data_IF_884510749046
#
_entry.id   IF_884510749046
#
_cell.length_a   1.000
_cell.length_b   1.000
_cell.length_c   1.000
_cell.angle_alpha   90.00
_cell.angle_beta   90.00
_cell.angle_gamma   90.00
#
_symmetry.space_group_name_H-M   'P 1'
#
loop_
_entity.id
_entity.type
_entity.pdbx_description
1 polymer ?
#
# COMPACT_ATOMS: atom_id res chain seq x y z
N UNK A 1 -36.92 -37.76 1.92
CA UNK A 1 -36.92 -37.39 3.49
C UNK A 1 -36.16 -36.70 4.53
N UNK A 2 -36.20 -35.90 4.60
CA UNK A 2 -35.13 -35.38 5.24
C UNK A 2 -36.22 -35.77 7.08
N UNK A 3 -35.27 -36.14 7.50
CA UNK A 3 -35.13 -36.50 8.95
C UNK A 3 -34.60 -35.50 9.88
N UNK A 4 -34.85 -33.86 9.75
CA UNK A 4 -34.14 -33.20 11.03
C UNK A 4 -33.94 -34.25 12.78
N UNK A 5 -33.01 -34.77 12.59
CA UNK A 5 -32.85 -35.23 13.97
C UNK A 5 -32.26 -33.77 14.98
N UNK A 6 -33.22 -33.27 15.27
CA UNK A 6 -33.24 -32.12 16.61
C UNK A 6 -32.89 -32.72 17.73
N UNK A 7 -31.27 -32.57 18.00
CA UNK A 7 -30.88 -33.01 19.22
C UNK A 7 -30.94 -31.94 19.86
N UNK A 8 -32.05 -31.53 20.87
CA UNK A 8 -32.31 -30.50 22.14
C UNK A 8 -31.58 -31.42 23.37
N UNK A 9 -30.40 -30.28 24.03
CA UNK A 9 -29.99 -30.61 25.44
C UNK A 9 -28.96 -31.14 25.76
N UNK A 10 -27.88 -29.89 26.39
CA UNK A 10 -26.92 -29.93 27.25
C UNK A 10 -25.71 -30.74 26.34
N UNK A 11 -24.39 -29.95 26.29
CA UNK A 11 -23.46 -30.06 26.70
C UNK A 11 -22.78 -28.90 26.23
N UNK A 12 -22.23 -28.79 27.64
CA UNK A 12 -21.32 -27.32 27.82
C UNK A 12 -20.05 -27.70 27.18
N UNK A 13 -19.80 -27.42 26.21
CA UNK A 13 -18.57 -27.30 24.99
C UNK A 13 -17.52 -25.98 25.71
N UNK A 14 -16.91 -26.03 26.94
CA UNK A 14 -15.98 -25.35 27.34
C UNK A 14 -14.80 -25.50 26.54
N UNK A 15 -14.90 -24.23 25.52
CA UNK A 15 -13.89 -24.01 24.27
C UNK A 15 -12.53 -24.34 24.47
N UNK A 16 -12.22 -25.13 24.88
CA UNK A 16 -10.67 -25.58 25.03
C UNK A 16 -10.72 -26.62 23.97
N UNK A 17 -9.44 -26.14 23.01
CA UNK A 17 -9.26 -27.50 21.99
C UNK A 17 -8.14 -28.48 22.41
N UNK A 18 -8.87 -29.62 22.57
CA UNK A 18 -8.68 -31.20 23.28
C UNK A 18 -9.10 -31.55 21.80
N UNK A 19 -8.09 -32.48 21.86
CA UNK A 19 -8.63 -33.68 20.72
C UNK A 19 -10.03 -34.32 21.15
N UNK A 20 -11.34 -34.63 21.19
CA UNK A 20 -12.08 -35.25 21.37
C UNK A 20 -13.05 -36.56 20.46
N UNK A 21 -12.94 -37.92 20.55
CA UNK A 21 -13.78 -38.54 19.98
C UNK A 21 -15.15 -37.63 20.46
N UNK A 22 -16.30 -37.85 19.29
CA UNK A 22 -17.56 -37.95 19.81
C UNK A 22 -18.10 -39.36 19.61
N UNK A 23 -18.94 -39.82 20.49
CA UNK A 23 -19.71 -41.51 20.09
C UNK A 23 -21.12 -41.10 20.29
N UNK A 24 -21.60 -40.98 19.21
CA UNK A 24 -22.87 -41.00 18.73
C UNK A 24 -23.31 -42.98 18.18
N UNK A 25 -23.77 -43.33 19.48
CA UNK A 25 -24.49 -45.03 19.71
C UNK A 25 -22.87 -45.87 18.97
N UNK A 26 -23.06 -46.72 18.03
CA UNK A 26 -21.75 -47.55 17.40
C UNK A 26 -20.35 -46.83 16.71
N UNK A 27 -20.57 -45.49 16.24
CA UNK A 27 -20.33 -45.04 15.62
C UNK A 27 -19.07 -43.62 16.07
N UNK A 28 -17.81 -44.14 15.99
CA UNK A 28 -17.02 -42.78 16.14
C UNK A 28 -16.84 -41.69 15.87
N UNK A 29 -16.85 -40.89 15.61
CA UNK A 29 -16.42 -39.86 14.82
C UNK A 29 -15.00 -39.06 15.00
N UNK A 30 -13.82 -39.14 14.16
CA UNK A 30 -12.47 -38.36 14.63
C UNK A 30 -13.08 -36.82 14.42
N UNK A 31 -13.06 -35.97 15.02
CA UNK A 31 -13.11 -34.90 14.65
C UNK A 31 -11.66 -34.52 14.19
N UNK A 32 -11.59 -34.20 12.97
CA UNK A 32 -9.95 -33.59 12.51
C UNK A 32 -10.10 -32.00 13.35
N UNK A 33 -8.77 -31.81 13.60
CA UNK A 33 -8.43 -30.53 13.65
C UNK A 33 -8.39 -29.48 12.26
N UNK A 34 -9.92 -28.58 12.09
CA UNK A 34 -9.98 -28.17 11.20
C UNK A 34 -8.95 -27.16 11.50
N UNK A 35 -8.06 -27.02 10.69
CA UNK A 35 -7.04 -25.92 10.57
C UNK A 35 -7.53 -24.58 9.66
N UNK A 36 -7.84 -23.79 10.85
CA UNK A 36 -8.01 -22.25 10.77
C UNK A 36 -6.58 -21.79 10.12
N UNK A 37 -7.40 -21.25 9.26
CA UNK A 37 -6.21 -20.39 8.33
C UNK A 37 -5.62 -19.17 9.47
N UNK A 38 -4.76 -18.82 9.76
CA UNK A 38 -4.13 -17.76 10.74
C UNK A 38 -3.73 -15.87 9.52
N UNK A 39 -4.51 -15.26 8.71
CA UNK A 39 -3.91 -14.33 8.40
C UNK A 39 -2.67 -13.42 9.21
N UNK A 40 -2.84 -13.30 10.37
CA UNK A 40 -1.97 -12.73 11.04
C UNK A 40 -0.51 -13.98 11.19
N UNK A 41 -0.60 -15.10 11.38
CA UNK A 41 0.32 -15.90 11.46
C UNK A 41 1.21 -15.74 9.73
N UNK A 42 0.34 -15.49 8.55
CA UNK A 42 0.74 -16.04 7.71
C UNK A 42 1.51 -14.12 7.40
N UNK A 43 0.88 -13.41 7.94
CA UNK A 43 1.78 -11.93 7.64
C UNK A 43 2.93 -12.07 8.56
N UNK A 44 2.75 -12.52 9.89
CA UNK A 44 4.21 -12.36 10.47
C UNK A 44 5.09 -13.56 10.03
N UNK A 45 4.84 -14.45 9.29
CA UNK A 45 5.76 -15.50 8.61
C UNK A 45 6.46 -14.61 7.35
N UNK A 46 5.42 -13.68 6.40
CA UNK A 46 6.02 -13.25 5.59
C UNK A 46 7.32 -11.74 5.77
N UNK A 47 6.77 -11.19 6.88
CA UNK A 47 7.71 -10.34 7.40
C UNK A 47 9.17 -10.76 7.99
N UNK A 48 9.39 -11.91 8.55
CA UNK A 48 10.27 -13.03 8.93
C UNK A 48 10.93 -13.31 7.60
N UNK A 49 10.38 -13.48 6.45
CA UNK A 49 10.73 -13.79 5.34
C UNK A 49 11.77 -12.67 4.69
N UNK A 50 10.74 -11.46 4.70
CA UNK A 50 11.76 -10.21 3.96
C UNK A 50 12.72 -9.83 5.05
N UNK A 51 12.55 -9.67 6.79
CA UNK A 51 14.10 -9.61 7.09
C UNK A 51 14.98 -10.86 6.75
N UNK A 52 14.84 -11.50 6.48
CA UNK A 52 15.98 -12.80 6.60
C UNK A 52 16.35 -12.44 4.77
N UNK A 53 15.98 -12.33 3.69
CA UNK A 53 16.16 -11.97 1.94
C UNK A 53 17.40 -10.26 2.78
N UNK A 54 16.76 -9.64 3.39
CA UNK A 54 17.39 -8.44 3.77
C UNK A 54 18.63 -8.41 4.19
N UNK A 55 18.81 -9.18 5.30
CA UNK A 55 19.84 -10.27 6.11
C UNK A 55 21.10 -10.77 4.92
N UNK A 56 20.24 -11.49 4.42
CA UNK A 56 21.48 -12.45 3.43
C UNK A 56 21.44 -11.51 2.44
N UNK A 57 21.20 -10.23 1.44
CA UNK A 57 21.83 -9.19 0.60
C UNK A 57 22.36 -8.01 1.50
N UNK A 58 22.45 -7.95 3.04
CA UNK A 58 23.43 -7.23 3.34
C UNK A 58 24.52 -7.61 3.58
N UNK A 59 24.49 -9.15 3.67
CA UNK A 59 26.12 -9.78 3.74
C UNK A 59 26.99 -9.93 2.44
N UNK A 60 25.72 -10.43 1.44
CA UNK A 60 26.20 -10.53 -0.10
C UNK A 60 26.43 -9.62 -0.87
N UNK A 61 26.30 -8.60 -0.83
CA UNK A 61 26.13 -7.24 -1.77
C UNK A 61 26.52 -6.27 -0.65
N UNK A 62 27.88 -5.59 -1.56
CA UNK A 62 28.71 -4.32 -0.68
C UNK A 62 28.29 -3.08 -1.48
N UNK A 63 27.43 -3.21 -3.24
CA UNK A 63 27.64 -2.28 -3.63
C UNK A 63 26.42 -1.43 -3.31
N UNK A 64 25.92 -0.71 -2.75
CA UNK A 64 24.85 0.34 -1.86
C UNK A 64 23.67 0.17 -3.24
N UNK A 65 23.74 0.23 -4.48
CA UNK A 65 22.64 0.35 -5.41
C UNK A 65 22.09 -0.62 -5.45
N UNK A 66 23.30 -1.99 -6.19
CA UNK A 66 22.16 -3.33 -5.96
C UNK A 66 21.50 -3.58 -4.68
N UNK A 67 22.03 -3.76 -3.47
CA UNK A 67 21.63 -3.77 -2.33
C UNK A 67 19.99 -2.80 -2.46
N UNK A 68 19.84 -2.04 -2.85
CA UNK A 68 18.62 -1.15 -2.79
C UNK A 68 17.56 -1.72 -3.69
N UNK A 69 18.12 -2.04 -5.01
CA UNK A 69 17.22 -2.98 -6.09
C UNK A 69 16.75 -4.04 -5.01
N UNK A 70 17.72 -4.59 -4.86
CA UNK A 70 17.28 -6.31 -3.89
C UNK A 70 16.19 -6.15 -3.03
N UNK A 71 16.41 -4.79 -2.28
CA UNK A 71 14.93 -4.48 -1.25
C UNK A 71 13.90 -4.19 -2.09
N UNK A 72 13.66 -3.27 -3.01
CA UNK A 72 12.79 -3.01 -3.61
C UNK A 72 11.64 -4.44 -4.31
N UNK A 73 12.91 -5.21 -5.17
CA UNK A 73 12.24 -6.63 -5.63
C UNK A 73 11.77 -7.32 -4.43
N UNK A 74 11.96 -7.54 -3.42
CA UNK A 74 11.37 -8.23 -1.94
C UNK A 74 10.41 -7.74 -1.96
N UNK A 75 10.32 -6.13 -2.02
CA UNK A 75 8.86 -5.64 -1.53
C UNK A 75 7.63 -5.70 -3.13
N UNK A 76 8.49 -5.38 -4.24
CA UNK A 76 7.61 -5.56 -5.24
C UNK A 76 6.90 -6.99 -4.96
N UNK A 77 7.54 -7.75 -5.15
CA UNK A 77 7.34 -9.34 -4.95
C UNK A 77 5.85 -9.93 -4.03
N UNK A 78 6.42 -9.30 -2.56
CA UNK A 78 4.81 -9.18 -1.76
C UNK A 78 3.87 -8.24 -2.24
N UNK A 79 3.83 -7.45 -2.51
CA UNK A 79 2.46 -6.23 -3.20
C UNK A 79 2.22 -7.32 -4.06
N UNK A 80 2.98 -7.67 -5.17
CA UNK A 80 2.34 -8.29 -6.56
C UNK A 80 1.38 -10.27 -5.80
N UNK A 81 1.93 -10.32 -4.89
CA UNK A 81 1.38 -11.95 -4.28
C UNK A 81 0.31 -11.62 -3.00
N UNK A 82 -0.15 -9.89 -3.05
CA UNK A 82 -1.10 -9.78 -2.24
C UNK A 82 -2.11 -8.62 -2.74
N UNK A 83 -1.72 -7.91 -3.33
CA UNK A 83 -2.83 -7.14 -3.77
C UNK A 83 -3.43 -7.80 -5.30
N UNK A 84 -4.56 -7.05 -5.45
CA UNK A 84 -5.27 -7.73 -6.96
C UNK A 84 -4.33 -7.74 -8.12
N UNK A 85 -4.89 -8.64 -8.79
CA UNK A 85 -3.87 -8.83 -10.29
C UNK A 85 -4.32 -7.76 -11.20
N UNK A 86 -5.38 -6.57 -11.20
CA UNK A 86 -5.90 -5.62 -11.59
C UNK A 86 -4.79 -4.53 -11.66
N UNK A 87 -4.16 -4.79 -10.64
CA UNK A 87 -3.32 -3.74 -10.18
C UNK A 87 -1.70 -3.83 -10.80
N UNK A 88 -1.11 -3.57 -11.52
CA UNK A 88 -0.11 -3.14 -11.71
C UNK A 88 0.96 -2.87 -11.07
N UNK A 89 2.40 -3.46 -11.06
CA UNK A 89 2.97 -3.13 -9.71
C UNK A 89 4.68 -2.94 -10.64
N UNK A 90 5.38 -1.75 -10.85
CA UNK A 90 6.38 -1.45 -11.60
C UNK A 90 7.49 -0.40 -10.70
N UNK A 91 8.70 -0.27 -11.62
CA UNK A 91 9.63 0.85 -11.36
C UNK A 91 9.47 1.57 -12.23
N UNK A 92 9.84 2.97 -12.22
CA UNK A 92 10.25 3.99 -12.81
C UNK A 92 9.98 5.11 -13.08
N UNK A 93 9.41 5.85 -14.12
CA UNK A 93 8.72 7.02 -14.11
C UNK A 93 7.58 8.01 -14.25
N UNK A 94 6.83 8.31 -13.55
CA UNK A 94 5.64 9.09 -13.92
C UNK A 94 5.91 10.46 -15.05
N UNK A 95 5.10 10.61 -15.66
CA UNK A 95 4.78 11.41 -16.64
C UNK A 95 3.55 12.57 -16.93
N UNK A 96 2.97 13.95 -17.08
CA UNK A 96 2.17 14.14 -17.64
C UNK A 96 1.90 15.02 -18.50
N UNK A 97 0.72 14.97 -19.24
CA UNK A 97 0.23 15.77 -20.54
C UNK A 97 1.08 17.26 -21.07
N UNK A 98 1.46 17.82 -19.47
CA UNK A 98 2.56 18.90 -19.89
C UNK A 98 4.06 18.50 -20.09
N UNK A 99 4.23 17.31 -20.03
CA UNK A 99 5.65 16.93 -20.26
C UNK A 99 6.24 17.04 -18.96
N UNK A 100 6.10 17.15 -18.03
CA UNK A 100 6.66 17.09 -16.88
C UNK A 100 6.93 15.72 -16.56
N UNK A 101 7.87 15.47 -15.60
CA UNK A 101 8.23 14.36 -14.94
C UNK A 101 8.73 13.79 -13.76
N UNK A 102 7.80 12.81 -12.75
CA UNK A 102 8.98 12.92 -11.37
C UNK A 102 10.36 12.17 -11.72
N UNK A 103 10.96 12.39 -9.80
CA UNK A 103 12.27 11.26 -10.47
C UNK A 103 11.70 10.18 -10.30
N UNK A 104 12.86 9.54 -10.32
CA UNK A 104 12.63 7.58 -10.18
C UNK A 104 11.71 7.39 -9.20
N UNK A 105 10.49 6.35 -9.14
CA UNK A 105 9.63 5.72 -8.04
C UNK A 105 10.36 4.51 -7.96
N UNK A 106 10.50 3.80 -7.06
CA UNK A 106 10.75 2.67 -6.69
C UNK A 106 9.65 1.43 -6.70
N UNK A 107 8.73 2.03 -6.33
CA UNK A 107 7.43 1.23 -6.81
C UNK A 107 5.90 2.06 -7.47
N UNK A 108 5.68 2.21 -8.74
CA UNK A 108 4.26 2.44 -8.85
C UNK A 108 3.34 1.42 -8.95
N UNK A 109 2.15 1.87 -8.03
CA UNK A 109 1.17 1.19 -8.79
C UNK A 109 0.04 1.50 -9.50
N UNK A 110 -0.59 1.45 -10.48
CA UNK A 110 -1.12 1.96 -11.62
C UNK A 110 -1.96 0.73 -12.14
N UNK A 111 -2.95 1.19 -13.12
CA UNK A 111 -3.65 0.44 -13.43
C UNK A 111 -2.96 -0.37 -14.07
N UNK A 112 -3.80 -1.64 -14.54
CA UNK A 112 -3.53 -3.06 -15.29
C UNK A 112 -3.66 -2.79 -16.82
N UNK A 113 -5.12 -2.46 -17.25
CA UNK A 113 -5.56 -2.61 -18.30
C UNK A 113 -5.49 -1.63 -19.35
N UNK A 114 -4.33 -0.53 -19.78
CA UNK A 114 -3.40 -0.15 -20.45
C UNK A 114 -2.79 1.80 -19.89
N UNK A 115 -2.20 1.51 -19.52
CA UNK A 115 -1.48 2.99 -19.26
C UNK A 115 0.26 2.48 -19.46
N UNK A 116 0.65 2.32 -19.68
CA UNK A 116 2.14 2.12 -20.36
C UNK A 116 2.72 2.99 -21.28
N UNK A 117 3.49 4.16 -21.57
CA UNK A 117 4.14 4.76 -22.91
C UNK A 117 5.73 4.53 -23.28
N UNK A 118 6.64 2.90 -21.79
CA UNK A 118 7.66 2.90 -22.46
C UNK A 118 8.23 1.92 -21.32
N UNK A 119 8.30 0.81 -22.01
CA UNK A 119 9.32 -0.50 -20.63
C UNK A 119 10.43 -0.95 -21.27
N UNK A 120 11.72 -0.47 -20.73
CA UNK A 120 13.18 -0.75 -21.03
C UNK A 120 13.38 -1.51 -20.02
N UNK A 121 13.42 -3.29 -19.96
CA UNK A 121 13.42 -4.28 -18.81
C UNK A 121 12.61 -4.07 -17.82
N UNK A 122 12.37 -3.75 -16.63
CA UNK A 122 11.38 -3.22 -15.28
C UNK A 122 11.28 -1.86 -15.08
N UNK A 123 11.99 -1.17 -15.64
CA UNK A 123 11.84 0.68 -15.76
C UNK A 123 10.48 0.75 -16.69
N UNK A 124 9.43 1.49 -16.68
CA UNK A 124 8.45 2.42 -17.20
C UNK A 124 8.52 3.58 -17.47
N UNK A 125 8.05 4.19 -18.02
CA UNK A 125 7.40 5.58 -18.21
C UNK A 125 5.95 5.43 -18.18
N UNK A 126 4.96 5.63 -17.12
CA UNK A 126 3.84 5.52 -17.22
C UNK A 126 3.20 6.93 -16.50
N UNK A 127 2.46 7.21 -18.01
CA UNK A 127 1.14 8.32 -17.73
C UNK A 127 0.78 8.49 -15.90
N UNK A 128 0.82 9.81 -15.26
CA UNK A 128 0.34 10.00 -14.19
C UNK A 128 -1.36 9.43 -14.55
N UNK A 129 -1.97 10.06 -15.22
CA UNK A 129 -3.74 9.71 -14.92
C UNK A 129 -4.15 7.81 -14.86
N UNK A 130 -2.91 6.79 -15.28
CA UNK A 130 -2.89 5.84 -14.48
C UNK A 130 -2.34 5.50 -13.60
N UNK A 131 -1.57 5.93 -12.68
CA UNK A 131 -1.34 5.67 -11.30
C UNK A 131 -2.56 5.74 -10.12
N UNK A 132 -2.39 4.79 -9.39
CA UNK A 132 -3.28 4.87 -8.04
C UNK A 132 -2.25 5.22 -6.70
N UNK A 133 -1.58 5.01 -6.86
CA UNK A 133 -0.36 5.01 -5.57
C UNK A 133 1.77 4.65 -5.79
N UNK A 134 1.98 5.36 -5.19
CA UNK A 134 3.77 5.13 -5.48
C UNK A 134 4.52 4.63 -4.31
N UNK A 135 5.39 4.14 -4.03
CA UNK A 135 5.99 3.74 -3.09
C UNK A 135 7.45 4.25 -2.64
N UNK A 136 8.54 4.92 -1.50
CA UNK A 136 9.40 4.92 -2.36
C UNK A 136 9.69 3.84 -0.79
N UNK A 137 10.48 2.72 -1.21
CA UNK A 137 11.56 1.62 -0.58
C UNK A 137 12.93 2.02 -0.25
N UNK A 138 13.22 1.77 0.98
CA UNK A 138 14.37 2.56 1.86
C UNK A 138 14.88 1.09 2.97
N UNK A 139 16.14 0.72 2.69
CA UNK A 139 16.89 -0.21 3.83
C UNK A 139 16.53 0.39 5.53
N UNK A 140 17.06 1.61 5.12
CA UNK A 140 16.88 1.97 6.40
C UNK A 140 16.19 3.39 6.44
N UNK A 141 15.52 4.01 6.93
CA UNK A 141 14.94 5.00 6.98
C UNK A 141 15.72 6.33 7.84
N UNK A 142 16.44 7.09 7.57
CA UNK A 142 16.54 8.24 8.40
C UNK A 142 16.45 9.82 8.30
N UNK A 143 16.78 10.65 8.76
CA UNK A 143 16.91 12.20 8.72
C UNK A 143 16.70 12.35 7.23
N UNK A 144 17.80 12.34 6.86
CA UNK A 144 18.32 12.44 5.50
C UNK A 144 17.53 11.59 4.32
N UNK A 145 16.94 10.73 4.46
CA UNK A 145 16.67 9.37 3.33
C UNK A 145 14.86 10.10 3.69
N UNK A 146 14.47 10.48 4.60
CA UNK A 146 13.18 10.72 4.68
C UNK A 146 13.02 12.33 4.08
N UNK A 147 13.90 13.36 3.81
CA UNK A 147 13.94 14.42 3.55
C UNK A 147 14.31 14.21 2.31
N UNK A 148 14.95 12.78 1.56
CA UNK A 148 15.24 13.18 -0.06
C UNK A 148 13.68 12.29 -0.64
N UNK A 149 13.00 11.35 0.46
CA UNK A 149 11.60 11.21 0.27
C UNK A 149 10.68 11.93 -0.30
N UNK A 150 10.85 13.05 0.77
CA UNK A 150 9.67 14.60 0.70
C UNK A 150 10.12 15.29 -0.33
N UNK A 151 11.14 15.26 -0.89
CA UNK A 151 11.21 15.87 -2.17
C UNK A 151 10.94 15.14 -3.54
N UNK A 152 11.17 13.81 -3.37
CA UNK A 152 10.62 13.28 -4.06
C UNK A 152 9.19 13.01 -4.32
N UNK A 153 8.43 13.22 -3.33
CA UNK A 153 7.29 13.29 -3.36
C UNK A 153 6.77 14.74 -3.70
N UNK A 154 7.02 15.29 -3.63
CA UNK A 154 7.19 16.98 -4.24
C UNK A 154 7.06 17.16 -5.61
N UNK A 155 7.88 16.37 -6.49
CA UNK A 155 8.02 16.01 -8.03
C UNK A 155 6.70 15.09 -8.29
N UNK A 156 6.57 14.43 -7.74
CA UNK A 156 5.30 13.45 -8.30
C UNK A 156 3.73 14.70 -7.58
N UNK A 157 3.57 15.04 -7.11
CA UNK A 157 2.63 15.88 -6.43
C UNK A 157 2.43 17.47 -7.91
N UNK A 158 4.05 17.71 -8.02
CA UNK A 158 3.79 18.27 -8.99
C UNK A 158 3.31 18.17 -10.56
N UNK A 159 2.93 16.55 -10.79
CA UNK A 159 2.26 15.96 -12.02
C UNK A 159 0.75 16.53 -12.12
N UNK A 160 0.02 17.03 -13.15
CA UNK A 160 -1.44 16.74 -13.15
C UNK A 160 -1.90 15.59 -13.92
N UNK A 161 -3.36 15.04 -13.54
CA UNK A 161 -4.09 14.43 -14.05
C UNK A 161 -4.79 14.76 -15.11
N UNK A 162 -4.83 15.32 -16.15
CA UNK A 162 -6.24 16.15 -17.14
C UNK A 162 -6.08 15.09 -18.35
N UNK A 163 -5.22 14.18 -18.85
CA UNK A 163 -5.53 13.52 -19.93
C UNK A 163 -6.41 11.87 -19.41
N UNK A 164 -7.55 12.35 -19.24
CA UNK A 164 -8.58 11.40 -18.94
C UNK A 164 -10.36 12.14 -19.23
N UNK A 165 -11.07 10.93 -19.50
CA UNK A 165 -12.53 11.26 -19.72
C UNK A 165 -13.63 11.44 -18.93
N UNK A 166 -14.11 12.62 -18.71
CA UNK A 166 -15.08 13.29 -17.26
C UNK A 166 -16.05 11.85 -17.61
N UNK A 167 -16.42 11.50 -16.56
CA UNK A 167 -18.09 10.86 -16.78
C UNK A 167 -19.22 11.89 -16.87
N UNK A 168 -19.75 12.07 -17.72
CA UNK A 168 -20.91 12.77 -17.98
C UNK A 168 -22.19 11.99 -18.11
N UNK A 169 -23.13 11.67 -16.83
CA UNK A 169 -24.01 10.88 -17.44
C UNK A 169 -24.88 10.57 -16.36
N UNK A 170 -26.23 10.25 -16.26
CA UNK A 170 -27.18 9.80 -14.87
C UNK A 170 -26.23 9.20 -14.01
N UNK A 171 -25.38 8.50 -13.82
CA UNK A 171 -24.56 7.79 -12.92
C UNK A 171 -23.01 8.18 -13.50
N UNK A 172 -22.62 8.69 -12.14
CA UNK A 172 -21.25 9.73 -12.26
C UNK A 172 -20.36 9.09 -11.00
N UNK A 173 -19.43 8.23 -11.54
CA UNK A 173 -18.31 7.55 -10.28
C UNK A 173 -17.66 8.57 -9.51
N UNK A 174 -18.04 9.18 -8.26
CA UNK A 174 -16.93 10.03 -7.56
C UNK A 174 -16.16 9.05 -6.76
N UNK A 175 -14.57 9.38 -6.26
CA UNK A 175 -13.90 8.66 -5.36
C UNK A 175 -14.13 9.75 -4.40
N UNK A 176 -13.69 8.91 -2.97
CA UNK A 176 -13.95 9.61 -1.69
C UNK A 176 -12.44 9.12 -1.39
N UNK A 177 -11.40 9.91 -1.22
CA UNK A 177 -10.13 10.28 -0.73
C UNK A 177 -9.62 11.48 0.04
N UNK A 178 -9.20 11.63 0.87
CA UNK A 178 -8.33 12.28 1.74
C UNK A 178 -9.55 13.23 2.60
N UNK A 179 -10.64 12.65 2.78
CA UNK A 179 -12.08 13.49 3.04
C UNK A 179 -12.82 14.11 2.12
N UNK A 180 -11.96 14.27 0.82
CA UNK A 180 -13.05 14.54 0.35
C UNK A 180 -13.09 13.97 -1.41
N UNK A 181 -14.10 14.34 -2.14
CA UNK A 181 -14.78 13.71 -3.63
C UNK A 181 -13.91 14.14 -4.21
N UNK A 182 -13.50 13.00 -5.43
CA UNK A 182 -12.38 13.28 -6.56
C UNK A 182 -12.88 12.58 -7.63
N UNK A 183 -12.97 13.59 -9.10
CA UNK A 183 -13.48 13.13 -10.06
C UNK A 183 -12.49 11.77 -10.80
N UNK A 184 -11.21 12.34 -10.75
CA UNK A 184 -10.02 10.86 -11.12
C UNK A 184 -9.30 11.00 -9.60
N UNK A 185 -8.75 9.07 -9.43
CA UNK A 185 -8.25 9.13 -8.17
C UNK A 185 -7.03 9.64 -8.15
N UNK A 186 -6.56 10.15 -7.15
CA UNK A 186 -5.69 11.50 -6.41
C UNK A 186 -4.28 10.16 -6.32
N UNK A 187 -3.31 10.52 -6.97
CA UNK A 187 -2.30 9.66 -6.83
C UNK A 187 -1.66 9.55 -5.58
N UNK A 188 -1.36 8.44 -4.65
CA UNK A 188 -1.05 8.04 -3.09
C UNK A 188 0.33 8.53 -2.83
N UNK A 189 1.18 8.56 -1.88
CA UNK A 189 2.46 8.25 -1.70
C UNK A 189 3.04 7.67 -0.75
N UNK A 190 3.29 6.76 -0.11
CA UNK A 190 3.87 6.17 0.90
C UNK A 190 5.52 5.85 0.87
N UNK A 191 5.95 5.32 2.09
CA UNK A 191 6.95 4.91 2.30
C UNK A 191 7.40 4.28 2.81
N UNK A 192 8.07 3.05 2.64
CA UNK A 192 8.45 1.60 3.13
C UNK A 192 10.21 1.60 3.19
N UNK A 193 10.11 1.24 4.81
CA UNK A 193 11.57 0.64 5.01
C UNK A 193 11.59 -0.23 5.93
N UNK A 194 12.68 -1.07 6.15
CA UNK A 194 12.77 -1.79 6.88
C UNK A 194 12.76 -1.96 8.47
N UNK A 195 14.19 -0.41 8.81
CA UNK A 195 14.26 0.01 9.60
C UNK A 195 14.41 1.34 9.42
N UNK A 196 14.62 2.25 10.59
CA UNK A 196 14.54 3.85 10.83
C UNK A 196 15.58 4.09 12.42
N UNK A 197 15.53 5.51 11.99
CA UNK A 197 15.59 6.19 13.84
C UNK A 197 14.59 5.79 14.59
N UNK A 198 13.91 6.91 15.62
CA UNK A 198 12.71 6.87 16.02
C UNK A 198 11.43 7.14 15.35
N UNK A 199 10.23 6.12 15.64
CA UNK A 199 9.26 6.74 14.78
C UNK A 199 8.78 8.16 15.04
N UNK A 200 8.97 8.46 16.46
CA UNK A 200 8.33 9.66 17.50
C UNK A 200 9.36 10.84 16.23
N UNK A 201 10.58 10.80 16.21
CA UNK A 201 11.28 11.60 15.06
C UNK A 201 10.80 11.43 13.65
N UNK A 202 11.07 10.83 13.29
CA UNK A 202 10.32 10.84 11.65
C UNK A 202 8.92 11.79 11.66
N UNK A 203 8.07 11.01 12.85
CA UNK A 203 6.25 11.91 12.40
C UNK A 203 6.75 13.13 13.11
N UNK A 204 7.41 13.21 13.72
CA UNK A 204 7.86 15.03 14.43
C UNK A 204 8.27 15.70 13.18
N UNK A 205 9.11 15.00 12.28
CA UNK A 205 9.99 15.97 11.37
C UNK A 205 9.13 16.09 9.89
N UNK A 206 7.89 14.88 10.07
CA UNK A 206 6.62 14.93 8.47
C UNK A 206 5.83 16.55 8.90
N UNK A 207 5.31 15.74 10.49
CA UNK A 207 4.02 16.99 10.97
C UNK A 207 4.64 18.25 11.01
N UNK A 208 5.94 18.67 11.29
CA UNK A 208 6.92 20.22 11.15
C UNK A 208 7.29 20.59 9.63
N UNK A 209 6.97 19.91 8.54
CA UNK A 209 7.08 19.89 7.00
C UNK A 209 5.78 20.22 6.44
N UNK A 210 4.66 19.58 6.98
CA UNK A 210 3.43 19.63 6.55
C UNK A 210 3.03 21.00 6.96
N UNK A 211 3.23 21.38 8.33
CA UNK A 211 3.03 22.82 8.84
C UNK A 211 3.75 24.41 8.15
N UNK A 212 5.25 23.88 8.12
CA UNK A 212 5.93 24.71 7.49
C UNK A 212 5.88 25.07 6.12
N UNK A 213 5.48 24.41 5.38
CA UNK A 213 5.06 24.26 3.69
C UNK A 213 3.39 24.38 3.44
N UNK A 214 2.95 24.43 4.65
CA UNK A 214 1.15 24.40 4.42
C UNK A 214 0.76 23.35 3.48
N UNK A 215 0.86 22.86 3.77
CA UNK A 215 0.77 21.49 2.44
C UNK A 215 -0.58 20.97 2.92
N UNK A 216 -1.26 20.80 1.84
CA UNK A 216 -2.88 20.07 2.03
C UNK A 216 -2.85 18.49 2.11
N UNK A 217 -3.94 17.83 2.67
CA UNK A 217 -3.55 16.43 2.88
C UNK A 217 -3.39 15.55 1.53
N UNK A 218 -3.83 15.77 0.19
CA UNK A 218 -3.09 15.16 -0.68
C UNK A 218 -1.96 15.25 -1.65
N UNK A 219 -1.44 16.52 -0.43
CA UNK A 219 0.19 16.84 -0.99
C UNK A 219 0.72 16.79 -0.03
N UNK A 220 1.17 15.76 0.87
CA UNK A 220 1.79 15.00 1.74
C UNK A 220 2.31 13.68 1.25
N UNK A 221 3.30 13.02 2.66
CA UNK A 221 3.43 11.42 2.59
C UNK A 221 2.34 11.06 3.30
N UNK A 222 2.05 10.29 2.71
CA UNK A 222 0.66 9.78 3.54
C UNK A 222 0.62 9.05 4.21
N UNK A 223 1.94 7.75 4.44
CA UNK A 223 1.77 6.70 5.38
C UNK A 223 2.76 6.31 5.56
N UNK A 224 4.03 6.56 6.59
CA UNK A 224 5.23 5.38 6.48
C UNK A 224 4.93 4.34 7.54
N UNK A 225 5.69 3.64 7.03
CA UNK A 225 5.70 1.92 7.40
C UNK A 225 7.43 1.59 7.78
N UNK A 226 7.39 1.21 8.79
CA UNK A 226 8.71 0.78 9.01
C UNK A 226 8.83 -0.83 9.38
N UNK A 227 8.81 -1.75 8.91
CA UNK A 227 8.77 -3.00 9.33
C UNK A 227 9.24 -3.30 10.56
N UNK A 228 10.13 -3.46 11.09
CA UNK A 228 10.90 -3.57 12.56
C UNK A 228 10.08 -2.15 13.77
N UNK A 229 9.47 -1.51 13.61
CA UNK A 229 9.29 -0.47 14.53
C UNK A 229 7.54 -0.02 14.30
N UNK A 230 6.91 -0.17 13.42
CA UNK A 230 5.46 0.49 13.50
C UNK A 230 4.81 1.35 11.94
N UNK A 231 4.46 2.38 12.24
CA UNK A 231 3.51 2.59 11.23
C UNK A 231 3.05 3.78 11.69
N UNK A 232 3.95 4.79 10.55
CA UNK A 232 3.32 6.57 11.02
C UNK A 232 1.94 6.65 10.11
N UNK A 233 1.07 6.72 10.75
CA UNK A 233 -0.49 7.00 9.90
C UNK A 233 -1.07 8.15 10.38
N UNK A 234 -2.50 8.79 10.05
CA UNK A 234 -3.15 9.31 10.06
C UNK A 234 -4.63 9.35 11.04
N UNK A 235 -4.11 9.92 12.31
CA UNK A 235 -5.03 10.05 12.66
C UNK A 235 -6.40 11.06 12.99
N UNK A 236 -7.68 10.50 13.18
CA UNK A 236 -8.78 11.26 12.93
C UNK A 236 -9.03 11.94 14.09
N UNK A 237 -10.01 12.80 14.48
CA UNK A 237 -10.28 12.95 15.98
C UNK A 237 -11.15 12.37 16.43
N UNK A 238 -11.67 11.48 16.23
CA UNK A 238 -12.30 10.23 16.90
C UNK A 238 -11.29 9.14 17.72
N UNK A 239 -10.09 9.49 17.51
CA UNK A 239 -8.75 8.25 17.68
C UNK A 239 -8.53 6.94 16.40
N UNK A 240 -9.42 7.29 15.45
CA UNK A 240 -9.04 6.30 14.54
C UNK A 240 -8.47 6.46 13.81
N UNK A 241 -7.28 5.71 12.80
CA UNK A 241 -6.51 5.53 11.93
C UNK A 241 -6.50 5.52 10.65
N UNK A 242 -6.20 6.04 9.39
CA UNK A 242 -6.22 5.57 7.96
C UNK A 242 -4.37 5.67 7.17
N UNK A 243 -4.94 5.41 6.29
CA UNK A 243 -3.49 5.41 5.14
C UNK A 243 -3.31 6.95 4.90
N UNK A 244 -4.50 7.46 4.63
CA UNK A 244 -4.81 8.37 3.69
C UNK A 244 -4.76 9.70 4.60
N UNK A 245 -4.65 10.84 4.95
CA UNK A 245 -4.87 11.74 5.62
C UNK A 245 -6.21 12.70 5.34
N UNK A 246 -6.97 13.16 6.59
CA UNK A 246 -8.16 14.02 6.21
C UNK A 246 -8.71 15.04 6.77
N UNK A 247 -8.90 15.78 6.63
CA UNK A 247 -9.03 17.38 7.20
C UNK A 247 -9.42 17.04 8.57
N UNK A 248 -8.08 17.70 9.39
CA UNK A 248 -8.27 17.92 10.79
C UNK A 248 -7.39 16.55 10.81
N UNK A 249 -7.50 15.62 10.67
CA UNK A 249 -6.37 14.55 11.05
C UNK A 249 -5.10 14.83 11.32
N UNK A 250 -3.84 14.00 12.75
CA UNK A 250 -3.08 14.52 12.58
C UNK A 250 -1.92 13.34 12.61
N UNK A 251 -0.41 13.55 12.53
CA UNK A 251 0.67 12.35 12.13
C UNK A 251 0.42 11.82 13.57
N UNK A 252 0.12 10.39 13.14
CA UNK A 252 0.43 9.53 14.29
C UNK A 252 1.01 8.43 14.17
N UNK A 253 1.85 8.03 15.59
CA UNK A 253 3.11 6.97 15.61
C UNK A 253 1.99 5.72 16.22
N UNK A 254 2.60 4.89 15.51
CA UNK A 254 1.77 3.28 15.86
C UNK A 254 2.99 2.51 15.90
N UNK A 255 4.08 2.04 16.81
CA UNK A 255 4.52 1.21 17.41
C UNK A 255 4.19 0.11 17.06
N UNK A 256 4.48 -1.42 16.90
CA UNK A 256 3.89 -2.50 16.58
C UNK A 256 5.24 -3.25 15.93
N UNK A 257 5.09 -4.97 16.37
CA UNK A 257 6.10 -5.85 15.07
C UNK A 257 5.27 -6.47 14.08
N UNK A 258 4.34 -5.93 14.04
CA UNK A 258 3.36 -6.47 13.05
C UNK A 258 2.59 -5.16 12.00
N UNK A 259 3.52 -4.39 11.70
CA UNK A 259 3.94 -3.14 10.84
C UNK A 259 3.44 -3.55 9.51
N UNK A 260 4.10 -4.24 8.53
CA UNK A 260 3.46 -4.96 7.52
C UNK A 260 2.00 -5.57 7.35
N UNK A 261 1.30 -5.86 8.00
CA UNK A 261 0.17 -6.52 8.32
C UNK A 261 -0.93 -4.88 8.20
N UNK A 262 -0.61 -4.03 9.57
CA UNK A 262 -1.24 -3.07 9.59
C UNK A 262 -1.08 -2.22 8.33
N UNK A 263 0.15 -1.58 7.91
CA UNK A 263 0.47 -1.21 6.88
C UNK A 263 -0.24 -1.58 5.07
N UNK A 264 -0.15 -3.10 4.95
CA UNK A 264 -1.49 -3.67 4.31
C UNK A 264 -2.72 -3.33 4.14
N UNK A 265 -3.07 -3.14 5.95
CA UNK A 265 -4.70 -3.52 6.15
C UNK A 265 -5.07 -2.27 5.36
N UNK A 266 -4.34 -1.24 6.03
CA UNK A 266 -4.47 0.31 6.13
C UNK A 266 -4.57 0.67 4.63
N UNK A 267 -3.58 0.37 3.97
CA UNK A 267 -3.80 0.59 1.68
C UNK A 267 -4.48 -0.52 1.37
N UNK A 268 -4.97 -1.58 1.35
CA UNK A 268 -5.91 -2.28 0.87
C UNK A 268 -7.03 -2.33 0.86
N UNK A 269 -7.61 -1.13 2.03
CA UNK A 269 -8.96 -0.53 2.21
C UNK A 269 -8.98 0.47 0.86
N UNK A 270 -7.94 0.95 0.29
CA UNK A 270 -8.28 1.58 -0.73
C UNK A 270 -7.83 0.92 -2.40
N UNK A 271 -6.60 0.21 -2.34
CA UNK A 271 -6.29 -0.78 -3.37
C UNK A 271 -7.51 -1.82 -4.07
N UNK A 272 -7.97 -1.71 -3.22
CA UNK A 272 -9.26 -2.67 -3.78
C UNK A 272 -10.44 -2.24 -4.05
N UNK A 273 -10.69 -0.93 -3.90
CA UNK A 273 -11.60 -0.18 -4.97
C UNK A 273 -10.81 0.65 -6.41
N UNK A 274 -9.84 0.46 -6.09
CA UNK A 274 -8.96 1.57 -7.25
C UNK A 274 -9.48 1.15 -8.46
N UNK A 275 -9.81 2.00 -9.41
CA UNK A 275 -10.54 2.05 -10.78
C UNK A 275 -10.41 3.67 -11.27
N UNK A 276 -10.30 3.64 -12.56
CA UNK A 276 -9.58 4.61 -13.28
C UNK A 276 -10.50 5.09 -14.21
N UNK A 277 -11.27 6.06 -14.84
CA UNK A 277 -11.59 6.43 -15.98
C UNK A 277 -11.05 6.57 -17.28
N UNK A 278 -11.25 6.17 -18.14
CA UNK A 278 -11.04 6.27 -19.41
C UNK A 278 -9.87 7.27 -19.89
N UNK A 279 -8.68 6.74 -20.08
CA UNK A 279 -7.38 7.70 -20.56
C UNK A 279 -7.61 7.85 -22.03
N UNK A 280 -7.07 9.45 -22.30
CA UNK A 280 -7.41 10.43 -23.31
C UNK A 280 -5.88 10.35 -23.84
N UNK A 281 -5.34 9.22 -24.46
CA UNK A 281 -3.85 9.36 -24.98
C UNK A 281 -3.42 10.54 -26.12
N UNK A 282 -4.77 11.06 -27.06
CA UNK A 282 -4.57 12.41 -27.57
C UNK A 282 -3.75 13.51 -27.03
N UNK A 283 -4.40 13.70 -25.78
CA UNK A 283 -3.59 14.85 -24.62
C UNK A 283 -2.06 14.94 -24.68
N UNK A 284 -1.20 13.47 -24.91
CA UNK A 284 0.18 13.41 -24.85
C UNK A 284 0.66 13.40 -26.16
N UNK A 285 -0.20 13.39 -27.36
CA UNK A 285 0.48 14.17 -28.62
C UNK A 285 1.24 14.62 -28.69
N UNK A 286 1.33 16.35 -27.84
CA UNK A 286 1.32 17.51 -27.78
C UNK A 286 1.13 18.32 -29.41
N UNK A 287 1.10 19.29 -29.85
CA UNK A 287 1.28 19.93 -30.64
C UNK A 287 1.50 19.02 -31.98
N UNK A 288 1.29 17.68 -32.60
CA UNK A 288 1.40 16.96 -34.07
C UNK A 288 1.64 18.34 -34.51
N UNK A 289 3.53 17.99 -34.95
CA UNK A 289 3.47 18.75 -36.18
C UNK A 289 3.17 18.34 -37.78
N UNK A 290 2.27 18.37 -37.84
CA UNK A 290 1.25 18.05 -39.49
C UNK A 290 2.03 19.10 -40.47
#
# INVERSE_FOLDING_TARGET
METNCYCTSACGAKDQGEEGELECGRYSFRISRFLSMNIVEIFDQVAEKMRADLAEARLAIEHPGLKGATFEEVFIRFLRNYLPATLDISTGVIVDSAGRSSRQIDVIISDAADTNFYRSGDTRVVPVEGVYSVIEVKATLDTRELERAFENMKSVRTLRKTGYVIESGPIVHSKMLYGRKWDIWPTNYFVFAFDSISLNELGSLLASWYSRDSLPEWSRIDTVCVLNKGVILNQDRNGQFDALPSPGSIVGNYETERALLLFYTLISKYMFQADMPPFRFGDYLGKLAI
#
